data_IF_552367998590
#
_entry.id   IF_552367998590
#
_cell.length_a   1.000
_cell.length_b   1.000
_cell.length_c   1.000
_cell.angle_alpha   90.00
_cell.angle_beta   90.00
_cell.angle_gamma   90.00
#
_symmetry.space_group_name_H-M   'P 1'
#
loop_
_entity.id
_entity.type
_entity.pdbx_description
1 polymer ?
#
# COMPACT_ATOMS: atom_id res chain seq x y z
N UNK A 1 -1.29 25.38 -16.99
CA UNK A 1 -0.49 24.59 -17.64
C UNK A 1 0.26 24.28 -17.21
N UNK A 2 1.23 24.47 -16.33
CA UNK A 2 2.46 23.26 -15.59
C UNK A 2 1.89 22.71 -14.65
N UNK A 3 1.16 23.57 -13.60
CA UNK A 3 0.01 23.21 -12.54
C UNK A 3 -0.58 21.50 -13.00
N UNK A 4 -1.08 21.75 -14.44
CA UNK A 4 -1.75 20.52 -14.70
C UNK A 4 -0.59 19.38 -15.08
N UNK A 5 -0.20 19.60 -15.62
CA UNK A 5 0.74 18.70 -16.08
C UNK A 5 1.25 17.97 -15.09
N UNK A 6 1.85 18.98 -13.92
CA UNK A 6 2.27 18.01 -12.45
C UNK A 6 1.32 17.34 -11.98
N UNK A 7 -0.06 17.75 -12.11
CA UNK A 7 -0.77 17.20 -11.25
C UNK A 7 -1.35 15.90 -12.08
N UNK A 8 -1.31 16.26 -13.23
CA UNK A 8 -1.85 14.92 -14.23
C UNK A 8 -0.64 13.62 -14.26
N UNK A 9 0.89 13.71 -14.22
CA UNK A 9 2.04 12.93 -14.16
C UNK A 9 1.93 12.12 -12.76
N UNK A 10 1.69 13.27 -11.76
CA UNK A 10 2.11 12.73 -10.31
C UNK A 10 0.59 11.26 -10.12
N UNK A 11 -0.82 12.07 -10.71
CA UNK A 11 -1.82 11.04 -10.57
C UNK A 11 -1.51 10.23 -11.24
N UNK A 12 -1.29 9.95 -12.25
CA UNK A 12 -0.48 8.54 -13.11
C UNK A 12 0.27 7.99 -12.89
N UNK A 13 1.86 8.39 -12.42
CA UNK A 13 2.63 7.65 -11.30
C UNK A 13 2.03 7.36 -9.74
N UNK A 14 0.93 7.98 -9.21
CA UNK A 14 0.43 7.03 -8.18
C UNK A 14 -0.45 6.12 -8.08
N UNK A 15 -1.25 6.11 -9.67
CA UNK A 15 -2.05 4.74 -10.07
C UNK A 15 -0.86 3.61 -10.48
N UNK A 16 0.45 3.78 -10.82
CA UNK A 16 1.54 3.12 -11.48
C UNK A 16 2.22 2.41 -10.00
N UNK A 17 2.30 3.24 -9.37
CA UNK A 17 3.08 3.12 -7.58
C UNK A 17 2.19 2.15 -6.99
N UNK A 18 0.39 2.30 -6.52
CA UNK A 18 -0.08 1.53 -6.36
C UNK A 18 -0.60 0.02 -7.14
N UNK A 19 -0.12 -0.05 -8.11
CA UNK A 19 -0.14 -0.93 -9.08
C UNK A 19 0.96 -2.29 -8.50
N UNK A 20 2.15 -1.57 -8.76
CA UNK A 20 3.41 -1.95 -8.62
C UNK A 20 3.84 -2.62 -7.05
N UNK A 21 3.01 -1.66 -5.74
CA UNK A 21 2.80 -2.24 -4.18
C UNK A 21 1.84 -3.56 -4.09
N UNK A 22 0.76 -3.06 -4.87
CA UNK A 22 0.20 -4.21 -5.11
C UNK A 22 0.97 -5.60 -5.12
N UNK A 23 1.06 -5.94 -6.36
CA UNK A 23 2.09 -6.92 -7.02
C UNK A 23 3.34 -7.59 -5.98
N UNK A 24 4.22 -6.30 -5.28
CA UNK A 24 5.06 -6.40 -4.39
C UNK A 24 4.92 -7.20 -3.09
N UNK A 25 3.41 -6.76 -2.50
CA UNK A 25 2.52 -7.62 -1.24
C UNK A 25 2.65 -8.60 -1.92
N UNK A 26 1.88 -8.79 -2.79
CA UNK A 26 1.65 -10.55 -3.27
C UNK A 26 2.74 -11.33 -3.17
N UNK A 27 3.74 -10.88 -3.93
CA UNK A 27 5.10 -11.68 -4.12
C UNK A 27 5.81 -11.98 -2.84
N UNK A 28 5.96 -11.09 -1.84
CA UNK A 28 6.54 -10.46 -0.80
C UNK A 28 5.78 -11.79 0.26
N UNK A 29 4.03 -11.91 0.22
CA UNK A 29 3.66 -12.89 1.29
C UNK A 29 4.21 -14.10 0.66
N UNK A 30 3.99 -14.41 -0.77
CA UNK A 30 4.11 -15.68 -1.42
C UNK A 30 5.36 -16.42 -1.12
N UNK A 31 6.67 -15.59 -1.53
CA UNK A 31 8.11 -15.84 -1.00
C UNK A 31 8.52 -16.08 0.12
N UNK A 32 8.12 -15.24 1.18
CA UNK A 32 8.32 -14.83 2.71
C UNK A 32 7.74 -15.82 3.69
N UNK A 33 6.41 -15.88 3.43
CA UNK A 33 5.22 -16.17 4.30
C UNK A 33 4.69 -17.61 3.87
N UNK A 34 4.52 -18.02 2.13
CA UNK A 34 4.24 -19.59 2.30
C UNK A 34 4.99 -20.64 2.69
N UNK A 35 6.80 -20.45 2.52
CA UNK A 35 7.05 -21.53 2.92
C UNK A 35 7.07 -22.15 4.83
N UNK A 36 6.92 -20.66 5.64
CA UNK A 36 6.75 -20.94 7.02
C UNK A 36 5.19 -21.57 7.11
N UNK A 37 4.30 -20.99 6.54
CA UNK A 37 3.30 -21.57 6.88
C UNK A 37 2.81 -22.58 5.94
N UNK A 38 2.60 -24.11 6.07
CA UNK A 38 2.55 -25.04 5.33
C UNK A 38 0.85 -25.40 4.74
N UNK A 39 1.01 -25.06 3.57
CA UNK A 39 -0.35 -25.80 2.40
C UNK A 39 -1.78 -25.59 3.37
N UNK A 40 -1.69 -24.25 3.67
CA UNK A 40 -3.05 -23.45 3.68
C UNK A 40 -3.60 -23.37 2.87
N UNK A 41 -4.91 -23.59 2.11
CA UNK A 41 -5.76 -23.56 0.95
C UNK A 41 -5.90 -21.92 0.57
N UNK A 42 -5.45 -21.75 -0.73
CA UNK A 42 -5.43 -20.22 -1.12
C UNK A 42 -5.99 -19.30 -0.41
N UNK A 43 -7.10 -19.06 -0.01
CA UNK A 43 -8.03 -18.24 0.74
C UNK A 43 -7.23 -17.71 1.81
N UNK A 44 -6.65 -18.56 2.78
CA UNK A 44 -5.89 -17.69 3.65
C UNK A 44 -5.00 -17.11 3.47
N UNK A 45 -4.44 -17.54 2.46
CA UNK A 45 -2.83 -15.97 1.84
C UNK A 45 -3.66 -14.98 1.04
N UNK A 46 -4.99 -14.99 0.54
CA UNK A 46 -5.66 -13.71 0.19
C UNK A 46 -6.15 -13.11 0.92
N UNK A 47 -6.54 -13.71 2.19
CA UNK A 47 -6.90 -12.85 3.59
C UNK A 47 -5.85 -12.34 4.54
N UNK A 48 -4.85 -12.81 4.51
CA UNK A 48 -3.37 -12.18 5.52
C UNK A 48 -3.24 -11.31 3.74
N UNK A 49 -2.86 -11.39 2.76
CA UNK A 49 -2.88 -10.07 2.28
C UNK A 49 -3.74 -9.02 2.36
N UNK A 50 -4.85 -9.26 2.49
CA UNK A 50 -6.07 -8.02 2.79
C UNK A 50 -6.07 -7.68 4.18
N UNK A 51 -5.13 -8.10 4.99
CA UNK A 51 -4.96 -7.94 6.55
C UNK A 51 -3.76 -6.89 6.69
N UNK A 52 -2.97 -7.31 6.25
CA UNK A 52 -1.02 -6.48 5.85
C UNK A 52 -1.82 -5.39 5.03
N UNK A 53 -2.56 -4.83 3.75
CA UNK A 53 -2.39 -3.93 3.04
C UNK A 53 -3.39 -2.73 3.80
N UNK A 54 -4.46 -3.53 4.50
CA UNK A 54 -5.40 -2.63 5.20
C UNK A 54 -4.66 -2.42 6.62
N UNK A 55 -3.67 -2.50 7.02
CA UNK A 55 -2.83 -2.18 8.02
C UNK A 55 -1.62 -1.26 7.76
N UNK A 56 -1.17 -1.45 6.63
CA UNK A 56 -0.74 -0.48 6.12
C UNK A 56 -1.34 0.67 5.22
N UNK A 57 -2.44 0.63 5.15
CA UNK A 57 -3.26 1.68 4.72
C UNK A 57 -3.66 2.42 5.82
N UNK A 58 -4.35 1.79 6.78
CA UNK A 58 -4.66 2.73 8.06
C UNK A 58 -3.48 3.70 8.84
N UNK A 59 -2.25 2.58 8.58
CA UNK A 59 -1.24 3.16 9.30
C UNK A 59 -0.58 4.66 8.97
N UNK A 60 -0.40 4.82 7.40
CA UNK A 60 0.09 5.61 5.97
C UNK A 60 -0.93 6.88 6.73
N UNK A 61 -2.65 6.47 6.42
CA UNK A 61 -3.66 7.68 6.14
C UNK A 61 -3.17 7.85 8.42
N UNK A 62 -3.01 7.29 9.09
CA UNK A 62 -3.12 7.75 10.43
C UNK A 62 -2.12 8.83 10.15
N UNK A 63 -0.32 8.45 9.97
CA UNK A 63 0.66 9.32 10.02
C UNK A 63 0.81 10.60 9.18
N UNK A 64 -0.07 10.24 7.92
CA UNK A 64 -0.48 11.66 7.30
C UNK A 64 -1.10 12.77 7.87
N UNK A 65 -2.19 12.41 8.04
CA UNK A 65 -3.07 13.62 9.53
C UNK A 65 -2.59 13.93 10.34
N UNK A 66 -1.60 12.71 11.30
CA UNK A 66 -0.79 13.54 12.14
C UNK A 66 0.22 14.24 11.82
N UNK A 67 1.06 14.04 10.50
CA UNK A 67 1.51 15.21 9.70
C UNK A 67 1.37 16.36 9.63
N UNK A 68 -0.40 16.25 9.21
CA UNK A 68 -0.98 17.15 8.47
C UNK A 68 -1.14 18.47 10.10
N UNK A 69 -1.52 17.46 11.02
CA UNK A 69 -2.31 18.68 11.97
C UNK A 69 -0.81 19.10 12.74
N UNK A 70 0.35 18.48 12.31
CA UNK A 70 1.82 19.50 12.94
C UNK A 70 2.00 19.96 12.10
N UNK A 71 1.82 20.20 11.02
CA UNK A 71 2.08 21.30 9.99
C UNK A 71 0.99 22.73 10.21
N UNK A 72 0.14 22.27 10.37
CA UNK A 72 -1.56 23.11 10.19
C UNK A 72 -1.65 23.85 11.44
N UNK A 73 -0.58 23.78 12.47
CA UNK A 73 -0.57 23.98 13.52
C UNK A 73 0.13 25.01 14.13
N UNK A 74 0.99 25.53 12.79
CA UNK A 74 2.59 26.41 13.04
C UNK A 74 2.10 27.32 11.81
#
# INVERSE_FOLDING_TARGET
>A
MIKQLLTLTTAGFGLVAALAWNDTVKTLIDEWVKPYVSKGSGLGWQFLYALIATALAVSLTYYLTKLVHRFEKK
#
